data_IF_286240885835
#
_entry.id   IF_286240885835
#
_cell.length_a   1.000
_cell.length_b   1.000
_cell.length_c   1.000
_cell.angle_alpha   90.00
_cell.angle_beta   90.00
_cell.angle_gamma   90.00
#
_symmetry.space_group_name_H-M   'P 1'
#
loop_
_entity.id
_entity.type
_entity.pdbx_description
1 polymer ?
#
# COMPACT_ATOMS: atom_id res chain seq x y z
N UNK A 1 -50.45 27.30 -34.91
CA UNK A 1 -49.41 27.89 -33.52
C UNK A 1 -49.75 26.77 -32.36
N UNK A 2 -48.43 26.13 -32.38
CA UNK A 2 -48.81 24.70 -31.29
C UNK A 2 -47.52 25.38 -30.30
N UNK A 3 -47.76 25.90 -29.25
CA UNK A 3 -47.17 26.15 -27.81
C UNK A 3 -46.10 24.72 -27.18
N UNK A 4 -45.19 24.48 -27.74
CA UNK A 4 -44.67 23.29 -26.64
C UNK A 4 -44.10 24.10 -25.39
N UNK A 5 -44.92 23.64 -24.39
CA UNK A 5 -44.11 23.66 -22.79
C UNK A 5 -43.24 22.78 -22.78
N UNK A 6 -41.72 23.45 -22.69
CA UNK A 6 -40.79 22.08 -22.63
C UNK A 6 -40.64 23.03 -20.63
N UNK A 7 -41.41 21.20 -20.32
CA UNK A 7 -40.54 21.17 -18.89
C UNK A 7 -38.81 20.77 -18.55
N UNK A 8 -38.45 21.86 -18.06
CA UNK A 8 -37.34 21.44 -17.74
C UNK A 8 -37.00 21.05 -15.97
N UNK A 9 -37.00 19.70 -15.89
CA UNK A 9 -36.58 18.92 -15.09
C UNK A 9 -35.61 19.36 -14.26
N UNK A 10 -35.30 20.09 -13.02
CA UNK A 10 -34.34 20.30 -12.49
C UNK A 10 -34.46 19.11 -11.16
N UNK A 11 -33.39 18.54 -11.76
CA UNK A 11 -32.68 17.18 -10.68
C UNK A 11 -31.60 17.56 -9.77
N UNK A 12 -32.23 18.50 -8.70
CA UNK A 12 -31.61 18.68 -7.44
C UNK A 12 -31.30 17.11 -6.86
N UNK A 13 -29.78 16.71 -7.58
CA UNK A 13 -28.94 16.07 -6.78
C UNK A 13 -29.06 16.03 -4.49
N UNK A 14 -29.70 15.19 -4.32
CA UNK A 14 -29.33 15.84 -2.99
C UNK A 14 -28.22 15.45 -2.78
N UNK A 15 -26.77 16.02 -2.51
CA UNK A 15 -25.95 15.59 -1.85
C UNK A 15 -26.19 15.28 -0.37
N UNK A 16 -26.08 14.39 0.11
CA UNK A 16 -25.99 13.87 1.35
C UNK A 16 -25.00 14.44 2.24
N UNK A 17 -25.20 15.19 2.90
CA UNK A 17 -24.58 16.02 3.66
C UNK A 17 -23.73 15.16 4.64
N UNK A 18 -22.69 15.43 4.10
CA UNK A 18 -21.44 14.63 5.14
C UNK A 18 -21.40 15.30 6.29
N UNK A 19 -21.76 14.10 7.25
CA UNK A 19 -21.45 14.22 8.70
C UNK A 19 -20.56 15.25 9.28
N UNK A 20 -21.18 15.93 9.99
CA UNK A 20 -19.85 16.70 10.70
C UNK A 20 -19.62 16.04 12.36
N UNK A 21 -18.31 15.89 12.59
CA UNK A 21 -17.98 15.53 13.60
C UNK A 21 -16.98 16.21 14.34
N UNK A 22 -16.68 16.20 15.78
CA UNK A 22 -15.83 16.83 16.76
C UNK A 22 -15.25 15.77 17.59
N UNK A 23 -14.08 15.34 17.05
CA UNK A 23 -13.58 14.13 17.91
C UNK A 23 -12.79 14.68 18.91
N UNK A 24 -13.00 14.31 20.34
CA UNK A 24 -11.80 14.88 21.45
C UNK A 24 -10.88 13.54 21.78
N UNK A 25 -9.38 14.08 21.60
CA UNK A 25 -8.60 13.25 21.74
C UNK A 25 -7.68 13.58 22.96
N UNK A 26 -7.00 11.88 23.26
CA UNK A 26 -6.02 12.14 24.48
C UNK A 26 -4.73 12.57 23.75
N UNK A 27 -4.42 12.10 23.02
CA UNK A 27 -2.79 13.13 21.86
C UNK A 27 -3.42 12.68 20.55
N UNK A 28 -2.62 13.58 20.11
CA UNK A 28 -2.59 13.44 18.30
C UNK A 28 -1.51 13.06 18.09
N UNK A 29 -0.65 12.69 17.66
CA UNK A 29 0.73 12.14 16.97
C UNK A 29 0.86 12.75 15.87
N UNK A 30 1.83 13.74 15.64
CA UNK A 30 2.07 14.26 14.07
C UNK A 30 3.46 13.18 13.71
N UNK A 31 4.13 11.98 13.21
CA UNK A 31 4.97 11.49 12.71
C UNK A 31 5.81 12.33 11.83
N UNK A 32 4.98 13.11 10.86
CA UNK A 32 6.21 13.81 10.12
C UNK A 32 7.00 14.99 10.79
N UNK A 33 6.68 15.72 11.48
CA UNK A 33 7.03 16.62 12.78
C UNK A 33 7.87 15.96 13.89
N UNK A 34 7.03 14.72 14.09
CA UNK A 34 7.64 14.34 15.52
C UNK A 34 7.21 14.84 16.79
N UNK A 35 6.06 15.55 16.49
CA UNK A 35 5.23 16.00 17.83
C UNK A 35 4.23 15.16 18.48
N UNK A 36 3.79 15.52 19.90
CA UNK A 36 2.56 14.85 20.04
C UNK A 36 1.92 15.70 21.16
N UNK A 37 0.77 16.18 20.47
CA UNK A 37 -0.30 17.32 21.22
C UNK A 37 -1.33 16.40 22.06
N UNK A 38 -1.89 17.02 23.29
CA UNK A 38 -2.72 16.22 24.26
C UNK A 38 -3.84 17.00 24.43
N UNK A 39 -4.86 16.96 24.64
CA UNK A 39 -5.93 16.81 24.52
C UNK A 39 -6.68 17.75 23.73
N UNK A 40 -6.25 17.26 22.54
CA UNK A 40 -7.12 18.42 21.42
C UNK A 40 -8.06 17.70 21.04
N UNK A 41 -9.15 18.66 20.12
CA UNK A 41 -10.57 17.92 19.58
C UNK A 41 -9.86 18.43 17.73
N UNK A 42 -10.61 17.36 17.43
CA UNK A 42 -10.20 17.31 15.93
C UNK A 42 -12.06 18.13 15.26
N UNK A 43 -11.77 18.66 14.54
CA UNK A 43 -13.29 19.39 13.84
C UNK A 43 -13.15 18.56 12.37
N UNK A 44 -14.35 17.39 11.96
CA UNK A 44 -14.37 16.87 10.67
C UNK A 44 -15.46 17.46 9.63
N UNK A 45 -15.66 18.16 8.78
CA UNK A 45 -16.74 18.50 7.58
C UNK A 45 -16.71 18.09 6.20
N UNK A 46 -17.12 17.36 5.71
CA UNK A 46 -17.11 17.41 4.88
C UNK A 46 -15.99 16.43 3.88
N UNK A 47 -15.66 15.49 5.02
CA UNK A 47 -14.67 14.41 5.04
C UNK A 47 -13.00 14.91 5.04
N UNK A 48 -13.11 15.89 5.14
CA UNK A 48 -11.80 16.89 5.63
C UNK A 48 -12.10 17.39 7.23
N UNK A 49 -10.55 17.33 7.75
CA UNK A 49 -10.11 17.97 8.73
C UNK A 49 -10.05 19.89 8.59
N UNK A 50 -11.06 20.16 9.32
CA UNK A 50 -11.54 21.85 9.58
C UNK A 50 -10.30 22.51 10.61
N UNK A 51 -10.42 22.05 11.77
CA UNK A 51 -9.81 22.14 12.75
C UNK A 51 -8.76 21.07 13.78
N UNK A 52 -7.96 21.39 14.56
CA UNK A 52 -7.35 20.83 15.74
C UNK A 52 -6.44 21.50 16.39
N UNK A 53 -7.06 21.40 17.57
CA UNK A 53 -6.87 22.59 18.61
C UNK A 53 -6.85 21.77 20.31
N UNK A 54 -6.93 22.50 21.33
CA UNK A 54 -7.04 22.15 22.30
C UNK A 54 -8.17 23.02 23.21
N UNK A 55 -9.08 24.19 22.37
CA UNK A 55 -9.88 25.31 22.07
C UNK A 55 -10.56 25.51 20.95
N UNK A 56 -10.80 24.30 20.31
CA UNK A 56 -11.50 24.35 19.17
C UNK A 56 -13.14 24.25 19.46
N UNK A 57 -13.80 25.56 19.27
CA UNK A 57 -15.27 25.52 18.83
C UNK A 57 -15.84 24.76 18.57
N UNK A 58 -16.66 23.50 18.99
CA UNK A 58 -17.26 22.86 18.29
C UNK A 58 -18.72 23.14 17.91
N UNK A 59 -19.00 23.05 16.71
CA UNK A 59 -20.41 23.81 16.38
C UNK A 59 -21.47 23.03 16.44
N UNK A 60 -22.39 23.62 16.55
CA UNK A 60 -23.91 22.82 17.08
C UNK A 60 -24.40 22.05 15.54
N UNK A 61 -24.93 21.19 16.36
CA UNK A 61 -25.03 19.87 15.15
C UNK A 61 -24.18 19.05 14.90
N UNK A 62 -22.79 19.56 15.21
CA UNK A 62 -21.44 18.34 15.25
C UNK A 62 -21.73 16.91 16.23
N UNK A 63 -22.00 16.09 15.74
CA UNK A 63 -21.57 14.60 16.50
C UNK A 63 -20.18 14.94 17.40
N UNK A 64 -20.03 14.47 18.47
CA UNK A 64 -18.97 14.60 19.98
C UNK A 64 -18.61 12.62 19.54
N UNK A 65 -17.56 12.73 19.39
CA UNK A 65 -16.97 11.59 19.61
C UNK A 65 -15.65 11.29 20.36
N UNK A 66 -15.87 10.73 21.68
CA UNK A 66 -15.31 10.55 22.70
C UNK A 66 -13.64 9.69 22.59
N UNK A 67 -12.77 10.08 22.34
CA UNK A 67 -11.49 9.43 21.99
C UNK A 67 -10.59 10.29 23.08
N UNK A 68 -10.86 10.90 24.10
CA UNK A 68 -9.71 11.56 25.41
C UNK A 68 -9.25 10.64 26.09
N UNK A 69 -9.48 9.52 26.19
CA UNK A 69 -8.42 7.89 26.28
C UNK A 69 -7.04 7.49 25.26
N UNK A 70 -7.73 8.12 23.88
CA UNK A 70 -6.81 7.23 22.52
C UNK A 70 -5.37 8.12 22.58
N UNK A 71 -4.92 7.62 21.38
CA UNK A 71 -3.70 7.78 21.26
C UNK A 71 -4.30 8.26 19.46
N UNK A 72 -4.74 9.61 18.88
CA UNK A 72 -4.81 9.34 17.61
C UNK A 72 -3.57 9.69 16.60
N UNK A 73 -3.80 9.50 15.35
CA UNK A 73 -2.79 9.00 14.48
C UNK A 73 -3.09 9.16 13.45
N UNK A 74 -2.64 9.74 11.82
CA UNK A 74 -2.85 9.55 10.73
C UNK A 74 -3.19 8.03 10.49
N UNK A 75 -3.89 7.79 9.64
CA UNK A 75 -4.53 6.27 9.01
C UNK A 75 -3.17 5.85 8.08
N UNK A 76 -3.24 4.74 8.65
CA UNK A 76 -1.70 3.53 7.95
C UNK A 76 -2.12 3.42 6.42
N UNK A 77 -0.35 3.55 5.95
CA UNK A 77 -0.56 2.76 4.70
C UNK A 77 0.69 1.77 4.75
N UNK A 78 0.07 0.55 3.69
CA UNK A 78 1.05 -0.12 3.17
C UNK A 78 1.22 -0.03 1.15
N UNK A 79 2.97 0.39 1.27
CA UNK A 79 2.97 0.60 0.06
C UNK A 79 3.41 -1.09 -1.06
N UNK A 80 2.84 -2.01 -0.58
CA UNK A 80 3.09 -3.18 -1.20
C UNK A 80 2.60 -4.36 -0.74
N UNK A 81 1.05 -4.44 -1.47
CA UNK A 81 0.07 -5.10 -1.19
C UNK A 81 -0.32 -6.32 -2.53
N UNK A 82 -1.06 -7.35 -2.58
CA UNK A 82 -1.54 -7.96 -3.83
C UNK A 82 -2.83 -8.72 -2.97
N UNK A 83 -3.88 -7.49 -2.69
CA UNK A 83 -5.63 -8.22 -2.30
C UNK A 83 -6.19 -9.23 -2.87
N UNK A 84 -5.67 -9.51 -4.29
CA UNK A 84 -6.30 -10.56 -4.87
C UNK A 84 -5.82 -11.60 -5.11
N UNK A 85 -4.25 -11.73 -4.77
CA UNK A 85 -3.42 -13.34 -4.88
C UNK A 85 -3.73 -13.84 -3.39
N UNK A 86 -3.74 -14.78 -3.72
CA UNK A 86 -3.52 -15.54 -1.93
C UNK A 86 -2.71 -16.93 -2.40
N UNK A 87 -1.47 -17.21 -1.26
CA UNK A 87 -0.25 -18.28 -1.61
C UNK A 87 -1.29 -19.17 -0.66
N UNK A 88 -2.01 -20.13 -1.35
CA UNK A 88 -2.30 -21.36 0.28
C UNK A 88 -1.10 -22.06 0.30
N UNK A 89 -0.80 -21.90 1.97
CA UNK A 89 0.18 -22.97 2.39
C UNK A 89 -0.34 -24.27 2.11
N UNK A 90 1.19 -25.21 1.64
CA UNK A 90 0.87 -26.44 1.38
C UNK A 90 1.67 -26.72 -0.35
N UNK A 91 1.17 -27.87 -0.96
CA UNK A 91 2.37 -28.27 -1.78
C UNK A 91 1.93 -28.04 -3.35
N UNK A 92 1.20 -26.95 -3.34
CA UNK A 92 0.24 -25.99 -4.80
C UNK A 92 1.50 -25.13 -5.48
N UNK A 93 1.70 -25.63 -7.11
CA UNK A 93 3.10 -24.51 -7.73
C UNK A 93 2.24 -23.26 -7.44
N UNK A 94 2.97 -22.43 -7.45
CA UNK A 94 2.38 -20.71 -7.71
C UNK A 94 1.62 -20.70 -8.75
N UNK A 95 2.45 -21.33 -9.80
CA UNK A 95 1.51 -21.38 -11.18
C UNK A 95 -0.54 -21.89 -10.85
N UNK A 96 -0.54 -22.90 -10.08
CA UNK A 96 -1.31 -23.37 -9.65
C UNK A 96 -3.00 -22.11 -9.92
N UNK A 97 -2.81 -21.24 -9.11
CA UNK A 97 -3.13 -19.72 -9.00
C UNK A 97 -4.01 -19.55 -10.27
N UNK A 98 -2.92 -19.09 -11.00
CA UNK A 98 -3.33 -18.24 -12.41
C UNK A 98 -4.45 -19.40 -13.25
N UNK A 99 -4.70 -20.54 -13.00
CA UNK A 99 -5.50 -21.61 -13.77
C UNK A 99 -6.63 -21.97 -13.01
N UNK A 100 -6.76 -22.27 -11.81
CA UNK A 100 -7.81 -22.62 -10.88
C UNK A 100 -8.59 -21.66 -10.26
N UNK A 101 -8.25 -20.41 -10.46
CA UNK A 101 -8.90 -18.96 -10.24
C UNK A 101 -9.75 -17.89 -11.01
N UNK A 102 -10.92 -17.85 -11.24
CA UNK A 102 -11.52 -16.64 -12.27
C UNK A 102 -11.18 -15.71 -11.77
N UNK A 103 -11.21 -14.74 -12.73
CA UNK A 103 -11.21 -13.31 -12.07
C UNK A 103 -12.15 -12.68 -11.34
N UNK A 104 -13.36 -13.22 -11.53
CA UNK A 104 -14.55 -12.69 -10.54
C UNK A 104 -14.15 -12.86 -8.91
N UNK A 105 -13.70 -13.70 -8.62
CA UNK A 105 -13.63 -14.82 -7.98
C UNK A 105 -12.45 -13.74 -7.05
N UNK A 106 -11.30 -13.41 -7.62
CA UNK A 106 -9.82 -12.96 -7.12
C UNK A 106 -10.55 -11.63 -6.95
N UNK A 107 -11.68 -10.96 -7.68
CA UNK A 107 -11.99 -9.28 -7.11
C UNK A 107 -12.59 -9.66 -5.88
N UNK A 108 -13.51 -10.76 -5.58
CA UNK A 108 -14.59 -10.30 -4.38
C UNK A 108 -13.59 -11.18 -3.30
N UNK A 109 -12.08 -11.47 -3.33
CA UNK A 109 -11.02 -11.85 -2.57
C UNK A 109 -10.30 -10.31 -2.23
N UNK A 110 -9.94 -9.57 -2.84
CA UNK A 110 -9.66 -8.23 -3.01
C UNK A 110 -10.34 -7.07 -2.49
N UNK A 111 -11.77 -7.35 -2.84
CA UNK A 111 -12.72 -6.38 -2.12
C UNK A 111 -13.11 -7.31 -0.34
N UNK A 112 -13.34 -8.35 0.10
CA UNK A 112 -12.60 -8.87 1.23
C UNK A 112 -11.44 -8.42 2.22
N UNK A 113 -10.59 -8.52 1.17
CA UNK A 113 -9.20 -7.99 1.74
C UNK A 113 -9.05 -6.67 2.21
N UNK A 114 -9.69 -5.47 1.25
CA UNK A 114 -9.92 -4.75 0.89
C UNK A 114 -10.40 -4.13 2.61
N UNK A 115 -11.78 -4.47 2.98
CA UNK A 115 -12.45 -4.51 3.62
C UNK A 115 -11.23 -4.80 5.55
N UNK A 116 -11.38 -5.78 5.73
CA UNK A 116 -10.26 -6.41 6.43
C UNK A 116 -9.20 -4.99 6.82
N UNK A 117 -8.15 -5.37 5.60
CA UNK A 117 -7.27 -3.72 6.27
C UNK A 117 -7.57 -2.48 6.55
N UNK A 118 -9.30 -2.21 5.71
CA UNK A 118 -9.32 -0.63 6.32
C UNK A 118 -9.78 -1.07 8.08
N UNK A 119 -10.21 -2.02 8.39
CA UNK A 119 -10.80 -2.40 9.94
C UNK A 119 -9.50 -2.17 10.99
N UNK A 120 -8.41 -2.63 10.31
CA UNK A 120 -7.36 -2.61 10.54
C UNK A 120 -6.48 -1.11 10.87
N UNK A 121 -6.75 -0.51 10.17
CA UNK A 121 -6.71 1.04 9.82
C UNK A 121 -5.58 1.52 8.82
N UNK A 122 -5.63 0.57 7.68
CA UNK A 122 -4.84 1.05 6.51
C UNK A 122 -5.59 1.62 5.91
N UNK A 123 -5.99 3.11 5.61
CA UNK A 123 -6.72 3.71 4.85
C UNK A 123 -5.96 4.54 3.42
N UNK A 124 -4.93 3.42 3.17
CA UNK A 124 -4.50 3.92 1.87
C UNK A 124 -3.51 2.66 1.52
N UNK A 125 -3.61 1.91 0.38
CA UNK A 125 -2.71 0.78 0.22
C UNK A 125 -2.19 0.72 -1.25
N UNK A 126 -1.49 -0.02 -1.51
CA UNK A 126 -0.89 0.40 -3.13
C UNK A 126 -0.29 -1.34 -3.25
N UNK A 127 -1.31 -1.80 -4.31
CA UNK A 127 -1.81 -2.80 -4.95
C UNK A 127 -0.53 -2.78 -6.25
N UNK A 128 0.62 -3.95 -5.74
CA UNK A 128 1.26 -3.94 -7.23
C UNK A 128 1.23 -5.16 -7.90
N UNK A 129 0.00 -5.67 -8.18
CA UNK A 129 -0.39 -6.76 -9.40
C UNK A 129 -0.01 -7.72 -8.83
N UNK A 130 -0.82 -9.10 -9.68
CA UNK A 130 -1.09 -9.99 -9.58
C UNK A 130 -2.63 -10.29 -9.33
N UNK A 131 -3.29 -8.91 -10.17
CA UNK A 131 -4.93 -8.93 -10.04
C UNK A 131 -5.94 -9.20 -10.84
N UNK A 132 -5.33 -10.26 -11.62
CA UNK A 132 -6.04 -10.97 -13.01
C UNK A 132 -7.15 -10.19 -13.53
N UNK A 133 -6.36 -9.61 -14.94
CA UNK A 133 -6.54 -8.66 -15.96
C UNK A 133 -7.34 -8.09 -15.79
N UNK A 134 -6.66 -7.02 -14.72
CA UNK A 134 -6.99 -5.82 -14.09
C UNK A 134 -8.89 -5.65 -12.86
N UNK A 135 -8.52 -7.04 -12.26
CA UNK A 135 -9.52 -7.23 -11.56
C UNK A 135 -9.77 -6.30 -10.46
N UNK A 136 -8.12 -5.71 -9.83
CA UNK A 136 -7.66 -5.01 -8.85
C UNK A 136 -8.52 -3.11 -9.35
N UNK A 137 -8.80 -2.83 -10.52
CA UNK A 137 -9.03 -1.99 -11.31
C UNK A 137 -10.76 -1.86 -10.88
N UNK A 138 -11.68 -3.25 -10.83
CA UNK A 138 -12.86 -2.90 -10.20
C UNK A 138 -13.32 -3.54 -9.00
N UNK A 139 -12.51 -3.72 -8.18
CA UNK A 139 -12.23 -3.83 -6.61
C UNK A 139 -12.39 -1.84 -6.16
N UNK A 140 -11.11 -1.11 -6.71
CA UNK A 140 -11.10 -0.14 -6.32
C UNK A 140 -12.62 0.93 -6.86
N UNK A 141 -12.71 1.13 -8.22
CA UNK A 141 -14.08 1.55 -9.03
C UNK A 141 -15.26 1.38 -7.81
N UNK A 142 -15.36 0.07 -7.06
CA UNK A 142 -16.75 -0.73 -6.41
C UNK A 142 -16.43 -0.08 -5.21
N UNK A 143 -15.22 0.50 -4.71
CA UNK A 143 -14.93 1.35 -3.40
C UNK A 143 -14.86 2.76 -3.81
N UNK A 144 -14.43 3.78 -4.48
CA UNK A 144 -15.15 4.73 -5.43
C UNK A 144 -16.25 5.54 -5.17
N UNK A 145 -16.97 4.44 -6.02
CA UNK A 145 -18.18 4.36 -6.06
C UNK A 145 -19.30 4.53 -4.72
N UNK A 146 -18.65 3.78 -3.47
CA UNK A 146 -18.82 3.68 -2.37
C UNK A 146 -20.13 2.74 -2.25
N UNK A 147 -19.96 1.55 -3.12
CA UNK A 147 -20.76 0.26 -2.95
C UNK A 147 -20.09 -0.55 -1.87
N UNK A 148 -18.84 -0.19 -1.32
CA UNK A 148 -17.88 -0.82 -0.44
C UNK A 148 -17.21 0.11 0.57
N UNK A 149 -17.32 -0.20 1.32
CA UNK A 149 -15.83 0.47 2.41
C UNK A 149 -14.65 -0.04 1.82
N UNK A 150 -13.13 0.86 2.14
CA UNK A 150 -11.96 0.41 2.05
C UNK A 150 -11.16 1.15 1.46
N UNK A 151 -9.66 0.70 1.80
CA UNK A 151 -8.50 1.82 1.45
C UNK A 151 -8.67 2.38 0.01
N UNK A 152 -7.90 4.08 0.16
CA UNK A 152 -7.82 4.15 -0.86
C UNK A 152 -6.65 3.20 -1.39
N UNK A 153 -6.81 2.84 -3.01
CA UNK A 153 -6.37 1.47 -3.78
C UNK A 153 -5.37 2.58 -4.79
N UNK A 154 -4.22 2.33 -4.24
CA UNK A 154 -3.14 2.72 -5.69
C UNK A 154 -2.57 1.45 -6.39
N UNK A 155 -3.02 0.63 -7.48
CA UNK A 155 -2.59 -0.05 -7.78
C UNK A 155 -2.03 0.06 -9.32
N UNK A 156 -1.24 -0.97 -9.63
CA UNK A 156 -0.34 -1.29 -10.85
C UNK A 156 -0.74 -1.40 -12.12
N UNK A 157 -1.52 -2.26 -11.89
CA UNK A 157 -2.54 -2.90 -13.23
C UNK A 157 -1.47 -4.04 -13.44
N UNK A 158 -1.63 -4.40 -14.37
CA UNK A 158 -0.72 -5.92 -14.44
C UNK A 158 0.79 -5.56 -14.90
N UNK A 159 1.72 -6.46 -13.97
CA UNK A 159 3.50 -6.36 -13.88
C UNK A 159 4.25 -6.49 -15.06
N UNK A 160 4.95 -6.13 -15.09
CA UNK A 160 5.88 -6.15 -16.66
C UNK A 160 6.69 -6.75 -16.26
N UNK A 161 7.51 -7.44 -17.19
CA UNK A 161 8.55 -8.30 -17.31
C UNK A 161 8.49 -8.98 -18.17
N UNK A 162 9.76 -9.16 -18.76
CA UNK A 162 11.14 -9.97 -19.86
C UNK A 162 9.67 -11.39 -20.02
N UNK A 163 9.54 -11.86 -21.40
CA UNK A 163 8.69 -13.12 -21.87
C UNK A 163 8.66 -14.18 -20.49
N UNK A 164 7.33 -14.50 -20.38
CA UNK A 164 7.37 -15.61 -18.99
C UNK A 164 7.24 -15.18 -17.82
N UNK A 165 6.91 -14.14 -17.12
CA UNK A 165 6.65 -13.12 -15.92
C UNK A 165 7.64 -13.61 -15.07
N UNK A 166 6.75 -14.35 -14.20
CA UNK A 166 7.67 -14.73 -12.85
C UNK A 166 7.63 -16.64 -12.75
N UNK A 167 6.50 -16.90 -13.77
CA UNK A 167 6.81 -18.47 -14.54
C UNK A 167 7.73 -18.75 -15.11
N UNK A 168 8.59 -19.63 -14.40
CA UNK A 168 9.74 -20.86 -14.53
C UNK A 168 9.20 -22.10 -15.35
N UNK A 169 10.05 -22.41 -16.63
CA UNK A 169 10.02 -24.09 -17.09
C UNK A 169 8.78 -24.23 -17.59
N UNK A 170 7.36 -23.49 -17.94
CA UNK A 170 6.69 -23.69 -18.05
C UNK A 170 6.56 -24.49 -20.12
N UNK A 171 6.18 -25.74 -19.94
CA UNK A 171 6.31 -26.07 -21.42
C UNK A 171 5.62 -25.32 -22.51
N UNK A 172 6.25 -24.90 -23.71
CA UNK A 172 5.35 -23.93 -25.34
C UNK A 172 3.97 -24.83 -25.06
N UNK A 173 3.36 -25.49 -25.31
CA UNK A 173 2.02 -26.47 -25.52
C UNK A 173 0.92 -26.19 -24.21
N UNK A 174 1.85 -25.51 -23.16
CA UNK A 174 0.84 -25.34 -21.73
C UNK A 174 0.01 -23.22 -22.56
N UNK A 175 0.27 -23.14 -23.16
CA UNK A 175 0.75 -21.37 -23.29
C UNK A 175 0.80 -20.54 -22.40
N UNK A 176 0.69 -19.68 -22.96
CA UNK A 176 0.93 -18.01 -22.06
C UNK A 176 0.11 -17.77 -21.01
N UNK A 177 -0.73 -18.48 -20.07
CA UNK A 177 -1.54 -18.28 -19.09
C UNK A 177 -1.14 -16.89 -18.12
N UNK A 178 0.45 -16.92 -17.92
CA UNK A 178 1.02 -15.95 -17.21
C UNK A 178 0.60 -14.53 -17.63
N UNK A 179 -0.15 -14.33 -19.05
CA UNK A 179 -0.49 -13.35 -19.78
C UNK A 179 -1.41 -12.06 -19.25
N UNK A 180 -2.49 -12.83 -18.13
CA UNK A 180 -3.30 -12.46 -17.46
C UNK A 180 -3.20 -11.40 -16.42
N UNK A 181 -1.65 -11.70 -15.84
CA UNK A 181 -1.01 -11.03 -14.40
C UNK A 181 0.13 -10.38 -14.97
N UNK A 182 0.78 -11.00 -15.94
CA UNK A 182 1.67 -9.95 -16.96
C UNK A 182 1.97 -9.53 -17.86
N UNK A 183 2.67 -8.56 -18.61
CA UNK A 183 2.83 -8.10 -19.73
C UNK A 183 4.37 -8.18 -20.05
N UNK A 184 4.37 -9.12 -21.17
CA UNK A 184 6.01 -9.42 -21.34
C UNK A 184 6.20 -8.20 -22.30
N UNK A 185 7.64 -7.65 -22.09
CA UNK A 185 7.87 -6.70 -23.02
C UNK A 185 9.39 -7.14 -22.82
N UNK A 186 10.12 -6.90 -24.23
CA UNK A 186 11.35 -7.91 -23.96
C UNK A 186 12.35 -6.63 -24.38
N UNK A 187 11.78 -5.27 -25.16
CA UNK A 187 12.44 -4.20 -25.90
C UNK A 187 11.83 -2.70 -25.21
N UNK A 188 12.43 -1.73 -25.73
CA UNK A 188 11.74 -0.20 -24.91
C UNK A 188 10.18 0.16 -25.63
N UNK A 189 9.99 -0.68 -26.85
CA UNK A 189 8.74 -0.31 -27.85
C UNK A 189 8.17 -0.62 -26.93
N UNK A 190 8.13 -2.14 -26.88
CA UNK A 190 7.19 -3.00 -26.06
C UNK A 190 6.95 -2.32 -24.42
N UNK A 191 8.37 -2.13 -23.83
CA UNK A 191 7.77 -1.84 -22.34
C UNK A 191 6.91 -0.37 -22.36
N UNK A 192 7.00 0.52 -23.17
CA UNK A 192 6.39 1.61 -23.91
C UNK A 192 4.97 1.88 -23.77
N UNK A 193 4.79 0.80 -24.55
CA UNK A 193 3.33 0.41 -25.04
C UNK A 193 3.05 -0.30 -23.77
N UNK A 194 3.65 -1.34 -22.40
CA UNK A 194 3.12 -1.90 -21.81
C UNK A 194 2.73 -1.02 -20.51
N UNK A 195 3.54 0.32 -20.26
CA UNK A 195 3.23 1.19 -19.75
C UNK A 195 1.88 1.98 -19.75
N UNK A 196 1.76 2.34 -21.49
CA UNK A 196 0.73 3.06 -21.76
C UNK A 196 -0.84 2.30 -21.87
N UNK A 197 -0.08 0.56 -21.61
CA UNK A 197 -1.73 0.17 -21.43
C UNK A 197 -1.89 0.17 -20.31
N UNK A 198 -1.31 -0.03 -18.87
CA UNK A 198 -1.66 -0.13 -17.73
C UNK A 198 -2.28 1.33 -17.26
N UNK A 199 -1.46 2.71 -17.73
CA UNK A 199 -2.59 3.70 -17.67
C UNK A 199 -3.21 3.75 -18.45
N UNK A 200 -3.76 3.68 -19.47
CA UNK A 200 -5.04 3.52 -19.93
C UNK A 200 -6.09 2.63 -18.82
N UNK A 201 -5.99 1.91 -18.27
CA UNK A 201 -6.42 1.03 -17.77
C UNK A 201 -6.85 1.25 -16.12
N UNK A 202 -5.84 2.21 -15.78
CA UNK A 202 -6.06 3.17 -14.74
C UNK A 202 -5.31 3.11 -13.47
N UNK A 203 -3.78 2.30 -13.98
CA UNK A 203 -2.82 2.03 -13.04
C UNK A 203 -2.47 3.45 -12.34
N UNK A 204 -1.79 3.67 -10.96
CA UNK A 204 -1.65 4.75 -10.42
C UNK A 204 -0.15 4.65 -9.98
N UNK A 205 0.41 3.56 -11.09
CA UNK A 205 1.84 3.06 -10.37
C UNK A 205 2.32 1.98 -11.58
N UNK A 206 3.41 2.23 -11.65
CA UNK A 206 3.98 0.79 -12.85
C UNK A 206 4.91 -0.24 -11.97
N UNK A 207 4.49 -1.36 -11.93
CA UNK A 207 5.06 -2.46 -11.58
C UNK A 207 6.16 -2.97 -12.41
N UNK A 208 6.84 -3.32 -12.30
CA UNK A 208 8.08 -4.11 -13.17
C UNK A 208 8.73 -5.43 -12.35
N UNK A 209 9.24 -6.20 -12.41
CA UNK A 209 10.31 -7.34 -12.27
C UNK A 209 11.24 -8.14 -12.89
N UNK A 210 12.68 -7.33 -12.12
CA UNK A 210 14.02 -7.06 -12.97
C UNK A 210 14.64 -8.17 -12.22
N UNK A 211 14.27 -9.44 -11.29
CA UNK A 211 15.81 -10.90 -11.44
C UNK A 211 15.13 -11.92 -10.84
N UNK A 212 13.62 -12.02 -11.38
CA UNK A 212 12.89 -13.06 -11.64
C UNK A 212 13.52 -13.93 -12.36
N UNK A 213 14.35 -13.81 -13.44
CA UNK A 213 14.59 -14.68 -15.40
C UNK A 213 15.88 -14.81 -15.21
N UNK A 214 16.19 -15.36 -16.72
CA UNK A 214 17.52 -15.51 -16.84
C UNK A 214 17.71 -13.76 -18.04
N UNK A 215 17.00 -13.40 -18.04
CA UNK A 215 17.22 -11.52 -18.50
C UNK A 215 17.42 -10.74 -17.76
N UNK A 216 17.80 -9.56 -17.77
CA UNK A 216 17.81 -8.38 -16.99
C UNK A 216 17.40 -7.46 -18.29
N UNK A 217 16.99 -6.59 -17.31
CA UNK A 217 16.31 -5.04 -18.15
C UNK A 217 18.56 -4.00 -18.07
N UNK A 218 18.03 -3.27 -19.05
CA UNK A 218 19.46 -2.11 -19.01
C UNK A 218 18.98 -1.58 -18.77
N UNK A 219 20.06 -0.51 -18.24
CA UNK A 219 19.64 0.75 -17.38
C UNK A 219 18.70 1.83 -18.45
N UNK A 220 18.83 1.69 -20.20
CA UNK A 220 18.23 2.33 -21.18
C UNK A 220 16.69 1.64 -21.40
N UNK A 221 16.88 0.27 -20.88
CA UNK A 221 15.58 -0.24 -21.21
C UNK A 221 14.45 0.37 -20.12
N UNK A 222 15.11 0.07 -18.58
CA UNK A 222 14.21 0.91 -17.86
C UNK A 222 13.74 2.71 -17.60
N UNK A 223 15.16 3.50 -17.98
CA UNK A 223 14.67 4.87 -18.67
C UNK A 223 13.32 5.22 -19.67
N UNK A 224 13.42 3.94 -20.78
CA UNK A 224 11.78 4.08 -21.23
C UNK A 224 10.68 3.66 -20.76
N UNK A 225 10.80 3.02 -19.67
CA UNK A 225 9.56 2.82 -18.90
C UNK A 225 9.24 3.88 -17.76
N UNK A 226 10.48 4.43 -17.39
CA UNK A 226 10.59 5.95 -16.33
C UNK A 226 10.08 7.09 -16.98
N UNK A 227 10.29 7.48 -18.18
CA UNK A 227 9.93 8.35 -18.62
C UNK A 227 8.76 8.26 -19.95
N UNK A 228 8.02 7.22 -19.86
CA UNK A 228 6.76 6.93 -20.27
C UNK A 228 6.16 7.23 -18.90
N UNK A 229 6.39 6.94 -17.97
CA UNK A 229 5.50 6.68 -16.35
C UNK A 229 5.22 7.98 -16.02
N UNK A 230 6.45 8.57 -15.89
CA UNK A 230 6.75 9.81 -15.39
C UNK A 230 5.76 11.20 -16.80
N UNK A 231 5.78 10.54 -17.85
CA UNK A 231 4.87 11.78 -18.40
C UNK A 231 3.81 11.60 -18.00
N UNK A 232 2.88 10.46 -17.69
CA UNK A 232 1.41 10.25 -17.43
C UNK A 232 1.60 10.53 -16.08
N UNK A 233 2.54 11.47 -15.30
CA UNK A 233 2.20 11.51 -13.63
C UNK A 233 2.41 10.36 -12.68
N UNK A 234 2.78 8.83 -13.54
CA UNK A 234 2.88 7.98 -12.75
C UNK A 234 4.21 7.33 -12.22
N UNK A 235 4.39 6.94 -10.62
CA UNK A 235 5.68 6.64 -10.38
C UNK A 235 5.75 5.22 -10.72
N UNK A 236 7.01 4.84 -10.39
CA UNK A 236 7.83 3.56 -11.04
C UNK A 236 8.11 2.65 -9.98
N UNK A 237 7.64 1.24 -9.58
CA UNK A 237 8.09 0.32 -8.38
C UNK A 237 8.62 -0.70 -8.99
N UNK A 238 9.47 -1.04 -8.41
CA UNK A 238 10.92 -2.62 -9.28
C UNK A 238 10.97 -3.27 -8.57
N UNK A 239 10.53 -4.39 -8.54
CA UNK A 239 10.91 -5.66 -8.12
C UNK A 239 12.10 -6.28 -7.92
N UNK A 240 13.35 -6.40 -6.92
CA UNK A 240 14.91 -6.53 -7.38
C UNK A 240 15.31 -6.84 -5.94
N UNK A 241 15.94 -7.87 -6.00
CA UNK A 241 17.12 -8.17 -5.02
C UNK A 241 18.42 -7.46 -4.57
N UNK A 242 18.77 -7.25 -5.26
CA UNK A 242 20.06 -6.45 -5.80
C UNK A 242 21.19 -6.98 -6.71
N UNK A 243 22.41 -6.90 -6.82
CA UNK A 243 23.20 -6.90 -8.27
C UNK A 243 23.03 -5.79 -9.16
N UNK A 244 23.24 -6.54 -10.58
CA UNK A 244 23.17 -5.36 -11.62
C UNK A 244 21.75 -4.97 -11.66
N UNK A 245 20.61 -6.04 -11.31
CA UNK A 245 19.38 -5.18 -11.96
C UNK A 245 18.96 -4.27 -11.11
N UNK A 246 19.64 -4.44 -9.62
CA UNK A 246 19.58 -2.95 -9.02
C UNK A 246 20.42 -1.86 -9.42
N UNK A 247 21.47 -1.75 -9.53
CA UNK A 247 22.32 -1.15 -10.57
C UNK A 247 21.93 -0.37 -11.78
N UNK A 248 20.78 -1.06 -12.85
CA UNK A 248 20.32 -0.36 -13.80
C UNK A 248 19.30 0.36 -13.08
N UNK A 249 18.55 0.07 -12.37
CA UNK A 249 16.90 0.78 -11.44
C UNK A 249 17.34 2.12 -10.76
N UNK A 250 18.65 1.60 -10.52
CA UNK A 250 19.32 2.99 -10.02
C UNK A 250 19.78 3.94 -10.58
N UNK A 251 20.46 3.53 -11.96
CA UNK A 251 20.82 4.44 -12.97
C UNK A 251 19.13 4.84 -13.85
N UNK A 252 18.85 4.18 -13.75
CA UNK A 252 17.59 4.62 -14.44
C UNK A 252 16.50 6.02 -13.76
N UNK A 253 16.50 5.70 -12.49
CA UNK A 253 15.98 6.93 -12.08
C UNK A 253 14.86 6.18 -11.18
N UNK A 254 14.28 4.83 -11.28
CA UNK A 254 12.99 4.51 -10.83
C UNK A 254 12.74 5.32 -9.41
N UNK A 255 11.16 5.02 -9.08
CA UNK A 255 10.83 5.73 -7.69
C UNK A 255 11.01 4.81 -6.37
N UNK A 256 10.92 3.35 -6.46
CA UNK A 256 11.00 2.96 -5.64
C UNK A 256 11.79 1.69 -5.82
N UNK A 257 12.75 0.83 -5.25
CA UNK A 257 12.71 -0.47 -5.27
C UNK A 257 11.97 -1.56 -3.93
N UNK A 258 11.19 -2.70 -4.49
CA UNK A 258 10.71 -3.40 -3.78
C UNK A 258 11.75 -4.03 -3.14
N UNK A 259 11.69 -4.68 -2.15
CA UNK A 259 12.28 -6.03 -1.16
C UNK A 259 14.27 -5.43 -1.14
N UNK A 260 14.70 -5.55 -2.21
CA UNK A 260 16.30 -5.25 -1.98
C UNK A 260 16.90 -5.81 -0.91
N UNK A 261 16.23 -6.96 -0.89
CA UNK A 261 17.49 -7.83 0.15
C UNK A 261 18.77 -8.18 -0.02
N UNK A 262 19.75 -7.87 -1.02
CA UNK A 262 21.08 -7.72 -1.16
C UNK A 262 21.51 -6.78 -1.46
N UNK A 263 20.81 -5.91 -0.89
CA UNK A 263 21.29 -4.53 -1.18
C UNK A 263 22.90 -3.60 -1.23
N UNK A 264 24.01 -3.59 -1.57
CA UNK A 264 24.83 -2.99 -1.15
C UNK A 264 24.98 -1.61 -0.33
N UNK A 265 25.77 -1.21 0.53
CA UNK A 265 25.52 -0.20 0.88
C UNK A 265 26.20 0.97 -0.09
N UNK A 266 27.00 0.56 -1.63
CA UNK A 266 26.81 1.47 -2.80
C UNK A 266 25.51 1.63 -3.12
N UNK A 267 24.99 0.88 -3.49
CA UNK A 267 23.60 1.11 -4.28
C UNK A 267 23.04 1.60 -3.14
N UNK A 268 23.21 1.70 -2.03
CA UNK A 268 21.84 2.16 -0.49
C UNK A 268 22.03 3.66 -0.92
N UNK A 269 23.82 4.23 -0.51
CA UNK A 269 24.37 5.71 -1.10
C UNK A 269 23.42 5.95 -2.03
N UNK A 270 23.56 4.92 -3.43
CA UNK A 270 23.16 5.74 -5.06
C UNK A 270 21.28 6.34 -4.43
N UNK A 271 20.75 5.23 -3.82
CA UNK A 271 19.66 5.54 -3.83
C UNK A 271 18.97 6.64 -3.10
N UNK A 272 19.44 7.06 -1.61
CA UNK A 272 19.41 8.27 -0.82
C UNK A 272 19.57 9.25 -1.56
N UNK A 273 21.25 9.55 -2.31
CA UNK A 273 21.49 11.01 -3.18
C UNK A 273 20.34 10.74 -4.28
N UNK A 274 19.84 9.65 -4.89
CA UNK A 274 18.87 10.01 -5.85
C UNK A 274 17.40 10.46 -5.09
N UNK A 275 16.76 10.08 -4.30
CA UNK A 275 15.50 10.02 -3.63
C UNK A 275 15.53 8.96 -3.70
N UNK A 276 15.40 7.62 -4.00
CA UNK A 276 14.68 6.44 -4.39
C UNK A 276 14.30 5.90 -3.09
N UNK A 277 12.87 5.53 -2.79
CA UNK A 277 12.77 4.87 -1.55
C UNK A 277 13.02 3.23 -1.92
N UNK A 278 13.00 3.08 -0.51
CA UNK A 278 12.83 1.36 -0.40
C UNK A 278 11.82 1.19 0.24
N UNK A 279 11.04 0.06 -0.41
CA UNK A 279 10.04 -0.91 0.35
C UNK A 279 10.44 -1.68 0.69
N UNK A 280 10.59 -1.89 1.77
CA UNK A 280 11.59 -2.82 2.66
C UNK A 280 10.53 -4.44 2.19
N UNK A 281 9.86 -4.52 2.93
CA UNK A 281 9.07 -5.96 2.36
C UNK A 281 9.79 -6.92 3.63
N UNK A 282 9.79 -6.28 4.93
CA UNK A 282 10.67 -7.01 5.99
C UNK A 282 10.28 -8.67 6.69
N UNK A 283 9.71 -9.54 5.80
CA UNK A 283 9.43 -10.46 6.16
C UNK A 283 10.40 -10.97 7.72
N UNK A 284 9.18 -11.12 8.23
CA UNK A 284 9.34 -11.60 10.05
C UNK A 284 9.77 -13.33 9.46
N UNK A 285 11.31 -13.75 10.50
CA UNK A 285 11.49 -15.30 10.34
C UNK A 285 10.09 -16.55 10.19
N UNK A 286 8.77 -16.15 11.68
CA UNK A 286 8.02 -16.73 10.76
C UNK A 286 6.87 -17.03 9.64
N UNK A 287 7.42 -16.18 9.25
CA UNK A 287 6.81 -16.19 7.44
C UNK A 287 7.62 -16.46 6.63
N UNK A 288 9.02 -16.36 6.70
CA UNK A 288 9.79 -16.91 5.80
C UNK A 288 9.67 -18.45 6.45
N UNK A 289 9.26 -19.00 7.58
CA UNK A 289 9.49 -20.81 7.65
C UNK A 289 8.08 -21.52 7.08
N UNK A 290 7.18 -20.37 6.65
CA UNK A 290 5.87 -20.73 6.31
C UNK A 290 6.60 -20.73 4.59
N UNK A 291 6.82 -19.68 3.82
CA UNK A 291 7.31 -19.30 2.55
C UNK A 291 8.30 -20.72 2.05
N UNK A 292 9.32 -20.83 3.20
CA UNK A 292 10.67 -21.85 2.42
C UNK A 292 11.54 -21.04 1.66
N UNK A 293 11.75 -21.42 0.98
CA UNK A 293 12.99 -21.44 -0.11
C UNK A 293 12.29 -20.56 -1.33
N UNK A 294 11.01 -21.25 -1.67
CA UNK A 294 10.21 -20.62 -2.78
C UNK A 294 10.67 -21.36 -3.89
N UNK A 295 10.97 -22.68 -3.94
CA UNK A 295 11.53 -23.43 -5.00
C UNK A 295 13.07 -22.90 -5.52
N UNK A 296 13.67 -22.40 -4.16
CA UNK A 296 14.96 -22.48 -4.46
C UNK A 296 15.53 -20.90 -4.58
N UNK A 297 14.24 -19.72 -4.71
CA UNK A 297 14.53 -18.45 -5.10
C UNK A 297 15.48 -17.83 -4.07
N UNK A 298 15.14 -18.44 -2.84
CA UNK A 298 15.05 -17.87 -1.63
C UNK A 298 16.81 -18.84 -0.66
N UNK A 299 17.48 -18.15 0.01
CA UNK A 299 18.02 -19.00 0.79
C UNK A 299 17.70 -19.44 1.76
N UNK A 300 17.66 -20.71 2.44
CA UNK A 300 16.87 -20.90 3.51
C UNK A 300 16.84 -19.93 5.04
N UNK A 301 15.49 -19.88 5.26
CA UNK A 301 14.79 -18.24 6.21
C UNK A 301 16.22 -18.43 7.05
N UNK A 302 16.64 -19.53 7.54
CA UNK A 302 18.06 -18.89 8.80
C UNK A 302 19.02 -18.07 8.49
N UNK A 303 19.13 -18.08 6.50
CA UNK A 303 20.53 -17.22 5.94
C UNK A 303 19.28 -15.83 5.67
N UNK A 304 18.29 -16.14 5.81
CA UNK A 304 17.52 -14.84 4.80
C UNK A 304 17.39 -13.73 5.74
N UNK A 305 16.39 -14.25 7.17
CA UNK A 305 16.00 -13.23 8.24
C UNK A 305 17.08 -12.49 8.65
N UNK A 306 18.67 -12.61 9.28
CA UNK A 306 19.04 -11.80 9.13
C UNK A 306 19.74 -10.56 8.51
N UNK A 307 19.52 -11.16 7.10
CA UNK A 307 20.27 -10.12 6.10
C UNK A 307 19.01 -9.17 5.67
N UNK A 308 17.61 -9.55 5.97
CA UNK A 308 16.97 -8.68 5.54
C UNK A 308 16.87 -7.88 6.90
N UNK A 309 16.81 -8.05 8.24
CA UNK A 309 16.99 -6.99 9.16
C UNK A 309 18.72 -6.49 8.83
N UNK A 310 19.55 -6.66 8.63
CA UNK A 310 20.77 -6.23 8.48
C UNK A 310 20.85 -5.21 7.42
N UNK A 311 19.82 -5.87 6.42
CA UNK A 311 19.87 -4.44 5.60
C UNK A 311 19.27 -3.22 5.55
N UNK A 312 18.02 -3.29 6.24
CA UNK A 312 16.93 -2.42 7.18
C UNK A 312 18.03 -2.01 7.95
N UNK A 313 19.10 -2.34 8.80
CA UNK A 313 19.37 -1.61 9.74
C UNK A 313 20.49 -0.29 8.75
N UNK A 314 21.61 -1.12 7.47
CA UNK A 314 22.30 -0.03 6.94
C UNK A 314 21.12 0.67 6.73
N UNK A 315 20.49 0.62 5.68
CA UNK A 315 19.46 1.37 4.99
C UNK A 315 18.74 2.47 5.82
N UNK A 316 18.59 2.67 6.77
CA UNK A 316 18.28 3.50 7.73
C UNK A 316 19.63 4.10 8.79
N UNK A 317 20.69 3.50 8.88
CA UNK A 317 21.42 3.93 9.31
C UNK A 317 22.04 5.15 8.05
N UNK A 318 22.37 4.39 6.95
CA UNK A 318 22.80 5.40 5.29
C UNK A 318 21.76 6.47 5.47
N UNK A 319 20.67 6.65 5.96
CA UNK A 319 19.71 7.63 5.47
C UNK A 319 18.67 7.47 4.01
N UNK A 320 18.35 6.25 3.51
CA UNK A 320 17.66 5.83 2.83
C UNK A 320 16.19 6.20 3.16
N UNK A 321 14.92 6.57 2.50
CA UNK A 321 13.71 6.81 2.79
C UNK A 321 13.22 5.60 2.98
N UNK A 322 12.97 4.85 3.86
CA UNK A 322 12.64 3.46 3.84
C UNK A 322 10.59 3.53 4.17
N UNK A 323 9.92 2.70 3.09
CA UNK A 323 8.81 3.23 3.19
C UNK A 323 7.87 1.17 3.97
N UNK A 324 6.81 1.40 4.92
CA UNK A 324 6.31 0.55 5.01
C UNK A 324 5.47 -0.57 3.64
N UNK A 325 5.81 -1.85 3.71
CA UNK A 325 4.93 -2.48 2.70
C UNK A 325 5.40 -4.01 3.05
N UNK A 326 4.13 -5.01 3.13
CA UNK A 326 4.28 -6.28 3.63
C UNK A 326 4.76 -7.36 2.44
N UNK A 327 4.13 -7.42 1.61
CA UNK A 327 4.45 -8.46 0.54
C UNK A 327 3.61 -9.54 0.71
N UNK A 328 2.24 -9.49 1.88
CA UNK A 328 1.83 -10.62 2.64
C UNK A 328 0.78 -11.06 1.43
N UNK A 329 0.70 -12.34 0.98
CA UNK A 329 0.04 -12.76 0.11
C UNK A 329 -0.71 -14.14 1.00
N UNK A 330 -0.30 -14.89 1.98
CA UNK A 330 -0.20 -15.82 2.24
C UNK A 330 -2.05 -15.81 3.29
N UNK A 331 -1.79 -17.27 3.97
CA UNK A 331 -3.47 -17.40 4.31
C UNK A 331 -3.12 -18.26 5.50
N UNK A 332 -3.36 -17.83 7.03
CA UNK A 332 -2.69 -18.38 8.00
C UNK A 332 -4.34 -18.66 8.86
N UNK A 333 -4.64 -20.16 9.42
CA UNK A 333 -6.05 -20.53 9.53
C UNK A 333 -5.67 -19.53 11.11
N UNK A 334 -7.34 -19.23 11.22
CA UNK A 334 -7.90 -18.10 12.52
C UNK A 334 -6.81 -16.53 12.28
N UNK A 335 -6.22 -15.92 11.00
CA UNK A 335 -5.33 -15.05 11.45
C UNK A 335 -6.01 -14.36 10.41
N UNK A 336 -6.09 -12.84 10.45
CA UNK A 336 -6.46 -12.15 9.03
C UNK A 336 -5.55 -11.65 8.41
N UNK A 337 -5.17 -11.40 7.19
CA UNK A 337 -4.68 -10.96 6.33
C UNK A 337 -3.65 -9.23 7.10
N UNK A 338 -4.28 -9.04 7.81
CA UNK A 338 -4.50 -7.61 8.87
C UNK A 338 -3.01 -8.32 9.96
N UNK A 339 -3.37 -9.35 10.78
CA UNK A 339 -2.87 -9.83 11.57
C UNK A 339 -1.18 -10.03 11.38
N UNK A 340 -1.08 -10.77 9.85
CA UNK A 340 0.13 -10.93 9.24
C UNK A 340 0.53 -9.52 9.05
N UNK A 341 0.39 -8.86 8.60
CA UNK A 341 0.77 -7.23 8.42
C UNK A 341 1.51 -6.85 9.37
N UNK A 342 0.77 -6.78 10.08
CA UNK A 342 1.34 -6.45 11.87
C UNK A 342 2.47 -7.39 12.44
N UNK A 343 2.72 -8.37 11.49
CA UNK A 343 3.79 -9.14 12.25
C UNK A 343 5.36 -8.86 11.97
N UNK A 344 5.16 -7.60 10.81
CA UNK A 344 6.66 -7.10 9.87
C UNK A 344 6.78 -5.84 10.94
N UNK A 345 6.34 -5.88 12.15
CA UNK A 345 6.79 -4.74 12.94
C UNK A 345 8.09 -5.83 13.76
N UNK A 346 8.07 -6.54 13.55
CA UNK A 346 9.10 -7.48 15.01
C UNK A 346 10.26 -7.39 14.01
N UNK A 347 10.46 -7.41 13.04
CA UNK A 347 11.67 -7.07 11.88
C UNK A 347 12.11 -5.63 12.18
N UNK A 348 11.14 -4.87 12.00
CA UNK A 348 11.59 -3.31 11.87
C UNK A 348 12.65 -3.11 13.47
N UNK A 349 11.61 -3.75 14.28
CA UNK A 349 12.37 -3.57 15.78
C UNK A 349 13.85 -4.25 16.26
N UNK A 350 13.55 -5.73 15.76
CA UNK A 350 14.59 -6.32 15.85
C UNK A 350 15.88 -5.74 14.90
N UNK A 351 15.55 -4.82 13.51
CA UNK A 351 16.55 -4.07 12.69
C UNK A 351 16.57 -2.48 13.95
N UNK A 352 16.01 -2.51 15.47
CA UNK A 352 16.37 -1.37 15.69
C UNK A 352 15.57 -0.06 15.12
N UNK A 353 14.75 0.09 14.69
CA UNK A 353 14.00 1.13 13.67
C UNK A 353 13.17 1.86 14.91
N UNK A 354 13.34 3.20 15.24
CA UNK A 354 12.52 3.64 16.27
C UNK A 354 11.32 4.20 16.35
N UNK A 355 10.27 3.58 17.03
CA UNK A 355 8.92 4.01 16.85
C UNK A 355 8.16 4.84 15.90
N UNK A 356 8.74 6.64 16.09
CA UNK A 356 8.33 7.49 15.34
C UNK A 356 8.99 6.93 13.68
N UNK A 357 9.54 6.33 13.52
CA UNK A 357 10.64 6.26 12.27
C UNK A 357 9.51 5.15 11.77
N UNK A 358 9.49 4.10 12.09
CA UNK A 358 8.04 3.08 11.89
C UNK A 358 7.00 4.01 11.33
N UNK A 359 6.24 4.82 12.57
CA UNK A 359 5.14 5.70 12.13
C UNK A 359 5.21 6.32 10.77
N UNK A 360 6.38 6.63 10.76
CA UNK A 360 6.60 7.94 9.19
C UNK A 360 6.45 7.24 7.88
N UNK A 361 7.21 5.52 8.37
CA UNK A 361 7.49 4.69 7.26
C UNK A 361 5.73 4.39 6.65
N UNK A 362 4.95 4.47 8.05
CA UNK A 362 3.75 3.54 7.42
C UNK A 362 2.76 4.96 7.39
N UNK A 363 2.77 6.44 7.43
CA UNK A 363 2.36 7.46 6.92
C UNK A 363 2.54 8.10 6.37
N UNK A 364 3.64 9.60 7.17
CA UNK A 364 4.26 10.32 5.92
C UNK A 364 5.19 10.26 4.81
N UNK A 365 5.78 9.25 5.09
CA UNK A 365 6.71 8.92 4.19
C UNK A 365 6.05 8.12 3.22
N UNK A 366 5.10 7.06 3.83
CA UNK A 366 4.60 6.30 2.66
C UNK A 366 3.28 7.06 1.67
N UNK A 367 2.74 8.29 2.29
CA UNK A 367 1.98 9.18 1.61
C UNK A 367 3.01 9.96 0.28
N UNK A 368 4.29 10.72 0.74
CA UNK A 368 5.14 11.23 -0.26
C UNK A 368 5.45 10.29 -1.89
N UNK A 369 5.78 8.56 -0.91
CA UNK A 369 6.25 7.47 -2.06
C UNK A 369 4.97 7.37 -3.08
N UNK A 370 3.49 7.20 -2.71
CA UNK A 370 2.43 7.22 -2.99
C UNK A 370 1.60 8.06 -3.56
N UNK A 371 2.37 9.55 -3.62
CA UNK A 371 1.90 10.98 -4.40
C UNK A 371 0.27 11.46 -3.81
N UNK A 372 0.66 10.82 -2.20
CA UNK A 372 -1.00 11.35 -1.53
C UNK A 372 -0.61 12.29 -0.78
N UNK A 373 0.60 12.67 -0.61
CA UNK A 373 0.86 13.35 0.83
C UNK A 373 0.11 14.81 0.94
N UNK A 374 -0.41 15.40 -0.29
CA UNK A 374 -1.39 16.90 -0.40
C UNK A 374 -2.57 16.72 0.19
N UNK A 375 -2.95 15.37 0.36
CA UNK A 375 -4.79 15.25 0.66
C UNK A 375 -4.81 14.65 1.81
N UNK A 376 -3.88 13.44 2.08
CA UNK A 376 -3.41 12.84 3.52
C UNK A 376 -2.03 12.20 3.98
N UNK A 377 -1.84 11.14 5.11
CA UNK A 377 -0.54 10.97 5.36
C UNK A 377 -0.13 11.59 6.74
N UNK A 378 -1.54 12.53 6.97
CA UNK A 378 -1.05 14.00 8.30
C UNK A 378 -2.46 13.88 8.59
N UNK A 379 -2.34 14.29 9.91
CA UNK A 379 -3.53 15.21 10.47
C UNK A 379 -3.45 16.26 10.24
N UNK A 380 -3.76 17.00 9.64
CA UNK A 380 -3.64 18.44 9.46
C UNK A 380 -4.94 19.20 8.64
N UNK A 381 -4.86 20.57 9.14
CA UNK A 381 -6.56 21.36 8.35
C UNK A 381 -6.44 20.81 7.07
N UNK A 382 -7.55 20.82 6.33
CA UNK A 382 -7.26 20.52 4.59
C UNK A 382 -7.27 19.09 4.16
N UNK A 383 -7.00 18.35 4.88
CA UNK A 383 -6.43 16.75 4.41
C UNK A 383 -7.30 15.90 4.68
N UNK A 384 -7.41 14.71 4.24
CA UNK A 384 -8.69 14.18 4.34
C UNK A 384 -9.09 13.67 6.01
N UNK A 385 -9.54 13.31 6.48
CA UNK A 385 -10.16 12.68 7.76
C UNK A 385 -9.99 11.43 7.78
N UNK A 386 -8.66 10.69 7.38
CA UNK A 386 -8.09 9.59 7.57
C UNK A 386 -7.50 9.46 8.82
N UNK A 387 -7.95 9.01 10.12
CA UNK A 387 -7.85 9.24 11.48
C UNK A 387 -8.25 7.53 11.81
N UNK A 388 -7.25 7.21 12.67
CA UNK A 388 -7.11 5.96 13.85
C UNK A 388 -7.05 6.46 15.00
N UNK A 389 -7.33 5.71 16.00
CA UNK A 389 -6.71 5.53 17.41
C UNK A 389 -6.78 4.14 17.76
N UNK A 390 -5.56 4.53 18.90
CA UNK A 390 -5.24 3.35 19.59
C UNK A 390 -5.06 3.53 21.03
N UNK A 391 -5.24 2.28 22.26
CA UNK A 391 -5.45 2.76 23.21
C UNK A 391 -4.31 2.70 24.33
N UNK A 392 -3.14 2.93 23.41
CA UNK A 392 -1.15 2.76 24.06
C UNK A 392 -0.79 3.54 23.52
N UNK A 393 0.40 4.55 23.99
CA UNK A 393 1.38 4.98 23.29
C UNK A 393 2.15 4.21 22.25
N UNK A 394 1.66 4.26 20.97
CA UNK A 394 2.63 3.88 19.83
C UNK A 394 3.89 4.46 20.00
N UNK A 395 4.44 5.22 20.49
CA UNK A 395 5.53 5.65 20.43
C UNK A 395 6.37 5.08 21.63
N UNK A 396 5.78 4.55 22.62
CA UNK A 396 6.39 3.81 23.67
C UNK A 396 6.13 2.42 23.61
N UNK A 397 5.55 1.74 22.47
CA UNK A 397 5.27 0.27 22.08
C UNK A 397 4.35 0.16 20.85
N UNK A 398 5.31 0.08 19.97
CA UNK A 398 4.40 0.27 18.45
C UNK A 398 3.89 -1.30 18.41
N UNK A 399 3.54 -1.94 18.84
CA UNK A 399 2.76 -3.15 19.00
C UNK A 399 1.31 -2.88 19.19
N UNK A 400 1.14 -1.32 19.66
CA UNK A 400 -0.18 -0.59 20.01
C UNK A 400 -1.12 -0.67 18.68
N UNK A 401 -0.62 -0.39 17.58
CA UNK A 401 -0.89 -0.69 16.54
C UNK A 401 -1.96 -1.96 16.21
N UNK A 402 -1.46 -3.07 16.41
CA UNK A 402 -2.54 -4.36 16.58
C UNK A 402 -3.84 -4.35 17.38
N UNK A 403 -4.30 -3.19 17.66
CA UNK A 403 -5.23 -2.57 18.92
C UNK A 403 -5.81 -1.50 18.26
N UNK A 404 -5.81 -0.89 17.03
CA UNK A 404 -6.65 -0.18 16.21
C UNK A 404 -8.29 -0.20 17.10
N UNK A 405 -8.67 0.49 17.84
CA UNK A 405 -10.49 0.67 18.23
C UNK A 405 -11.20 1.78 17.44
N UNK A 406 -10.96 2.37 16.43
CA UNK A 406 -11.12 3.40 15.97
C UNK A 406 -10.74 4.00 14.50
N UNK A 407 -11.51 3.82 13.70
CA UNK A 407 -11.10 4.19 11.90
C UNK A 407 -11.97 4.56 11.54
N UNK A 408 -11.51 6.59 11.07
CA UNK A 408 -12.29 6.86 10.25
C UNK A 408 -11.79 7.07 8.84
N UNK A 409 -12.22 6.81 7.78
CA UNK A 409 -11.58 7.01 6.61
C UNK A 409 -12.58 8.21 5.44
N UNK A 410 -12.08 9.60 4.85
CA UNK A 410 -12.40 10.11 3.92
C UNK A 410 -14.01 11.21 4.96
N UNK A 411 -13.54 10.81 6.53
CA UNK A 411 -14.83 11.26 7.58
C UNK A 411 -16.04 10.38 7.73
N UNK A 412 -15.84 9.49 6.88
CA UNK A 412 -16.70 8.05 7.61
C UNK A 412 -15.97 7.52 8.07
N UNK A 413 -16.89 6.82 9.68
CA UNK A 413 -16.31 5.64 10.59
C UNK A 413 -16.61 4.95 10.37
N UNK A 414 -15.17 3.66 9.37
CA UNK A 414 -15.47 2.23 8.86
C UNK A 414 -15.27 1.93 10.38
N UNK A 415 -14.78 1.74 11.89
CA UNK A 415 -14.72 1.07 12.45
C UNK A 415 -14.68 2.03 13.82
N UNK A 416 -15.82 1.53 15.12
CA UNK A 416 -15.72 2.10 16.16
C UNK A 416 -15.94 1.28 17.00
N UNK A 417 -15.47 0.46 18.15
CA UNK A 417 -15.39 -0.74 18.58
C UNK A 417 -16.69 -0.53 19.91
N UNK A 418 -16.30 0.56 20.80
CA UNK A 418 -17.31 0.87 21.76
C UNK A 418 -18.57 1.56 21.37
N UNK A 419 -18.98 1.80 19.89
CA UNK A 419 -20.14 1.54 19.21
C UNK A 419 -20.79 0.52 18.46
N UNK A 420 -19.54 -0.25 18.41
CA UNK A 420 -20.06 -1.77 17.78
C UNK A 420 -19.94 -1.50 16.45
N UNK A 421 -20.00 -0.77 15.83
CA UNK A 421 -19.24 -0.25 14.13
C UNK A 421 -17.98 -1.27 13.25
N UNK A 422 -18.22 -1.18 12.20
CA UNK A 422 -16.91 -2.26 11.78
C UNK A 422 -17.68 -2.53 10.20
N UNK A 423 -16.90 -2.07 9.06
CA UNK A 423 -16.74 -2.78 8.07
C UNK A 423 -16.84 -4.68 7.80
N UNK A 424 -17.24 -4.85 6.71
CA UNK A 424 -17.73 -5.95 6.65
C UNK A 424 -17.14 -6.26 4.71
#
# INVERSE_FOLDING_TARGET
MKTLFSLTLLFLSAAALADSYAIRAGAVIDPARGTVDRNQTILVDGGVIKAIGANVQVPAGAKVIDLSHEWLLPGLMDAHTHLTLTEVTGDAPFESFYIKEATAFRAMRGLHNAGVLLNAGFTVIRDVGNSGDYAMQDVKRAIENGWFEGPTIIDSGKIITPFGGQSHNIPPEQGTFWRYEYIDADNAAELRKAVRTNVYYGAGVIKLVLDNGPYHYTADDLRAVVDEAHRAGVPVAVHVYGGEPADNAIEAGVDSLEHGFFLTDAQLKRMKDKGIFLVSTDFPRAHLDVIGTSGGIFPEPEVLAPKIIERLKRAKKIGVRVVFGTDTVMEVPNRTRADLMFDYLSSWRAAEVAPLEILRGMTSEAAQLLRVDKSRGALAVGLAADIIAVPTDPLADIESLRHVDFVMKDGRIARHDAAGIRVH
#
